data_IF_998777018105
#
_entry.id   IF_998777018105
#
_cell.length_a   1.000
_cell.length_b   1.000
_cell.length_c   1.000
_cell.angle_alpha   90.00
_cell.angle_beta   90.00
_cell.angle_gamma   90.00
#
_symmetry.space_group_name_H-M   'P 1'
#
loop_
_entity.id
_entity.type
_entity.pdbx_description
1 polymer ?
#
# COMPACT_ATOMS: atom_id res chain seq x y z
N UNK A 1 -20.79 -4.76 -21.84
CA UNK A 1 -19.80 -3.87 -20.41
C UNK A 1 -20.00 -5.09 -18.96
N UNK A 2 -18.51 -6.10 -18.73
CA UNK A 2 -18.80 -6.71 -17.89
C UNK A 2 -18.20 -6.27 -16.77
N UNK A 3 -19.37 -5.89 -15.55
CA UNK A 3 -19.19 -5.07 -14.25
C UNK A 3 -17.99 -5.40 -13.37
N UNK A 4 -17.89 -6.63 -12.86
CA UNK A 4 -16.51 -7.39 -12.57
C UNK A 4 -15.38 -6.57 -13.26
N UNK A 5 -15.13 -6.73 -14.41
CA UNK A 5 -13.66 -6.39 -14.98
C UNK A 5 -13.97 -4.33 -14.76
N UNK A 6 -14.47 -3.91 -14.53
CA UNK A 6 -14.81 -2.43 -14.24
C UNK A 6 -14.11 -2.46 -12.85
N UNK A 7 -15.12 -3.12 -11.80
CA UNK A 7 -14.43 -2.80 -10.75
C UNK A 7 -13.09 -3.55 -10.01
N UNK A 8 -13.00 -4.11 -10.88
CA UNK A 8 -11.40 -4.63 -10.67
C UNK A 8 -10.32 -3.47 -11.19
N UNK A 9 -10.85 -3.33 -12.36
CA UNK A 9 -9.97 -1.95 -12.72
C UNK A 9 -10.00 -1.35 -12.07
N UNK A 10 -10.97 -0.45 -11.38
CA UNK A 10 -11.10 0.78 -10.49
C UNK A 10 -10.44 0.22 -9.20
N UNK A 11 -10.57 -0.82 -8.60
CA UNK A 11 -9.75 -1.50 -7.82
C UNK A 11 -7.94 -1.25 -7.99
N UNK A 12 -7.74 -1.43 -9.15
CA UNK A 12 -6.42 -1.63 -9.44
C UNK A 12 -6.07 -0.17 -9.24
N UNK A 13 -6.19 0.86 -9.67
CA UNK A 13 -6.30 2.03 -10.10
C UNK A 13 -6.06 3.14 -9.18
N UNK A 14 -7.24 2.55 -7.97
CA UNK A 14 -6.98 2.88 -6.73
C UNK A 14 -5.50 2.72 -5.55
N UNK A 15 -5.14 1.13 -5.97
CA UNK A 15 -3.72 1.16 -5.80
C UNK A 15 -2.98 1.54 -6.11
N UNK A 16 -2.91 1.81 -7.52
CA UNK A 16 -1.69 2.48 -8.15
C UNK A 16 -1.54 3.81 -7.84
N UNK A 17 -2.45 4.78 -7.24
CA UNK A 17 -2.66 6.23 -6.76
C UNK A 17 -1.39 6.33 -5.67
N UNK A 18 -1.95 4.78 -4.93
CA UNK A 18 -1.82 4.42 -3.33
C UNK A 18 -0.25 4.50 -3.53
N UNK A 19 0.38 3.63 -4.53
CA UNK A 19 1.81 3.56 -4.51
C UNK A 19 2.39 4.75 -5.05
N UNK A 20 1.99 5.23 -6.07
CA UNK A 20 2.35 6.56 -6.86
C UNK A 20 3.18 7.51 -6.00
N UNK A 21 1.81 7.87 -4.65
CA UNK A 21 1.78 8.87 -3.61
C UNK A 21 3.24 8.52 -2.43
N UNK A 22 3.24 6.84 -2.18
CA UNK A 22 4.24 6.33 -1.20
C UNK A 22 5.91 6.89 -2.23
N UNK A 23 5.63 6.60 -3.05
CA UNK A 23 6.95 7.44 -4.04
C UNK A 23 7.58 8.01 -4.57
N UNK A 24 6.59 8.75 -4.44
CA UNK A 24 6.58 10.39 -4.26
C UNK A 24 7.59 10.78 -2.60
N UNK A 25 6.30 10.55 -1.79
CA UNK A 25 6.86 10.74 -0.23
C UNK A 25 8.17 10.28 0.12
N UNK A 26 8.58 9.25 -0.80
CA UNK A 26 10.11 8.31 -0.64
C UNK A 26 11.18 9.24 -0.86
N UNK A 27 10.82 10.04 -2.50
CA UNK A 27 11.54 10.76 -3.18
C UNK A 27 11.64 12.06 -2.93
N UNK A 28 10.34 12.68 -2.11
CA UNK A 28 10.62 13.71 -0.97
C UNK A 28 11.65 13.59 -0.01
N UNK A 29 11.95 12.50 0.48
CA UNK A 29 12.31 11.94 2.21
C UNK A 29 11.43 12.23 3.65
N UNK A 30 10.51 11.80 2.99
CA UNK A 30 9.40 11.64 4.25
C UNK A 30 9.93 10.11 5.13
N UNK A 31 9.42 10.82 6.29
CA UNK A 31 9.69 9.41 7.30
C UNK A 31 9.29 7.67 6.56
N UNK A 32 10.09 6.93 6.17
CA UNK A 32 9.61 5.66 5.30
C UNK A 32 10.13 4.51 6.54
N UNK A 33 9.43 3.26 6.69
CA UNK A 33 9.89 2.52 7.46
C UNK A 33 10.79 1.19 6.84
N UNK A 34 11.58 0.57 7.81
CA UNK A 34 12.09 -0.54 7.02
C UNK A 34 11.21 -1.88 7.01
N UNK A 35 11.54 -2.32 5.88
CA UNK A 35 10.32 -4.17 5.29
C UNK A 35 10.15 -4.05 6.94
N UNK A 36 11.26 -4.75 7.98
CA UNK A 36 11.36 -5.61 8.88
C UNK A 36 10.64 -4.49 10.05
N UNK A 37 10.73 -3.65 9.69
CA UNK A 37 9.76 -2.59 10.87
C UNK A 37 7.99 -2.69 10.70
N UNK A 38 8.32 -2.92 9.06
CA UNK A 38 6.53 -3.35 8.86
C UNK A 38 6.10 -4.24 8.89
N UNK A 39 6.90 -5.03 8.65
CA UNK A 39 6.44 -7.09 9.42
C UNK A 39 6.12 -6.99 10.35
N UNK A 40 7.20 -6.29 11.47
CA UNK A 40 6.96 -6.50 13.27
C UNK A 40 5.99 -5.93 13.23
N UNK A 41 5.26 -4.71 13.06
CA UNK A 41 3.94 -3.43 13.24
C UNK A 41 3.00 -4.62 12.38
N UNK A 42 3.05 -5.10 11.41
CA UNK A 42 1.81 -6.10 11.03
C UNK A 42 1.94 -7.56 12.11
N UNK A 43 2.63 -8.12 12.38
CA UNK A 43 2.50 -8.81 13.24
C UNK A 43 1.92 -8.43 14.76
N UNK A 44 2.45 -7.21 15.31
CA UNK A 44 1.92 -6.38 16.52
C UNK A 44 0.19 -6.41 16.24
N UNK A 45 0.22 -6.17 15.19
CA UNK A 45 -1.57 -5.70 14.91
C UNK A 45 -2.26 -7.15 14.82
N UNK A 46 -1.83 -7.88 14.55
CA UNK A 46 -1.88 -9.43 14.10
C UNK A 46 -2.81 -10.05 15.57
N UNK A 47 -1.52 -9.53 16.61
CA UNK A 47 -1.46 -10.17 18.13
C UNK A 47 -0.86 -11.60 17.40
N UNK A 48 0.19 -11.74 16.86
CA UNK A 48 1.04 -12.75 16.54
C UNK A 48 2.33 -12.56 17.30
N UNK A 49 2.25 -11.66 17.98
CA UNK A 49 4.21 -11.52 18.83
C UNK A 49 3.38 -11.78 20.31
#
# INVERSE_FOLDING_TARGET
MNIDAFEKREQTLELRAKIMQAEEERLNGAKTRSISGARKGLRERAGTI
#
